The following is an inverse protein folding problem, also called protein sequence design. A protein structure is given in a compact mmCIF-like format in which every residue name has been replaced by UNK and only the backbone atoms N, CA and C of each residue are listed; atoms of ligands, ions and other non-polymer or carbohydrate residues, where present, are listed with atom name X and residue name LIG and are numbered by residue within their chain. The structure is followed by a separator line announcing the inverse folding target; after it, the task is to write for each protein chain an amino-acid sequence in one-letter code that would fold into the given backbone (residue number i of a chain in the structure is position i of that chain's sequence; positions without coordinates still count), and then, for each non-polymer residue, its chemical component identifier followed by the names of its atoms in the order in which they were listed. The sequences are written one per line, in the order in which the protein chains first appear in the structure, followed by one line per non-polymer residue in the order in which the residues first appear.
data_IF_746452891207
#
_entry.id   IF_746452891207
#
_cell.length_a   1.000
_cell.length_b   1.000
_cell.length_c   1.000
_cell.angle_alpha   90.00
_cell.angle_beta   90.00
_cell.angle_gamma   90.00
#
_symmetry.space_group_name_H-M   'P 1'
#
loop_
_entity.id
_entity.type
_entity.pdbx_description
1 polymer ?
#
# COMPACT_ATOMS: atom_id res chain seq x y z
N UNK A 1 11.04 17.21 -10.42
CA UNK A 1 10.79 15.83 -9.52
C UNK A 1 9.83 14.54 -9.86
N UNK A 2 8.81 15.46 -10.21
CA UNK A 2 7.43 14.41 -10.59
C UNK A 2 7.50 13.64 -12.45
N UNK A 3 8.40 14.10 -13.06
CA UNK A 3 8.56 13.12 -14.13
C UNK A 3 9.65 12.18 -14.29
N UNK A 4 10.63 11.94 -12.77
CA UNK A 4 11.87 11.32 -12.54
C UNK A 4 10.55 10.05 -12.15
N UNK A 5 9.85 10.76 -11.06
CA UNK A 5 8.57 9.19 -10.16
C UNK A 5 7.77 8.52 -11.62
N UNK A 6 7.01 9.59 -12.55
CA UNK A 6 6.60 9.13 -13.45
C UNK A 6 7.05 7.78 -14.71
N UNK A 7 8.23 8.25 -14.57
CA UNK A 7 9.13 6.98 -15.40
C UNK A 7 9.42 5.55 -14.37
N UNK A 8 9.74 6.28 -13.67
CA UNK A 8 10.19 4.74 -12.47
C UNK A 8 8.86 3.96 -12.24
N UNK A 9 7.36 4.42 -12.20
CA UNK A 9 6.25 4.06 -12.05
C UNK A 9 6.11 3.46 -13.83
N UNK A 10 6.71 3.29 -15.20
CA UNK A 10 6.47 3.03 -16.43
C UNK A 10 7.25 1.57 -16.21
N UNK A 11 7.64 1.15 -14.97
CA UNK A 11 8.87 -0.27 -14.72
C UNK A 11 7.48 -1.21 -13.89
N UNK A 12 8.18 -2.63 -14.56
CA UNK A 12 7.34 -3.85 -14.04
C UNK A 12 7.05 -3.46 -12.38
N UNK A 13 5.90 -3.81 -11.99
CA UNK A 13 5.57 -3.56 -10.87
C UNK A 13 6.69 -4.77 -9.59
N UNK A 14 6.69 -6.18 -10.11
CA UNK A 14 7.75 -6.97 -9.76
C UNK A 14 9.15 -6.49 -9.32
N UNK A 15 9.55 -5.91 -10.55
CA UNK A 15 10.79 -4.94 -10.64
C UNK A 15 11.08 -4.33 -9.23
N UNK A 16 10.13 -3.31 -9.32
CA UNK A 16 10.25 -2.33 -8.42
C UNK A 16 9.81 -2.56 -6.98
N UNK A 17 9.28 -3.99 -6.85
CA UNK A 17 8.49 -4.48 -5.60
C UNK A 17 10.36 -5.39 -4.80
N UNK A 18 11.17 -5.69 -5.93
CA UNK A 18 12.43 -6.52 -5.78
C UNK A 18 13.62 -5.14 -5.67
N UNK A 19 13.62 -4.17 -6.46
CA UNK A 19 14.49 -3.20 -5.65
C UNK A 19 14.23 -2.51 -4.74
N UNK A 20 12.90 -2.03 -3.81
CA UNK A 20 12.84 -1.67 -3.02
C UNK A 20 12.68 -2.85 -1.81
N UNK A 21 12.66 -3.94 -2.01
CA UNK A 21 12.92 -4.91 -1.23
C UNK A 21 14.62 -4.37 -0.62
N UNK A 22 15.76 -4.66 -1.55
CA UNK A 22 17.02 -4.56 -1.58
C UNK A 22 17.00 -3.00 -1.16
N UNK A 23 16.64 -1.99 -1.11
CA UNK A 23 16.73 -0.32 -0.80
C UNK A 23 16.37 -0.84 0.28
N UNK A 24 15.08 -1.33 1.20
CA UNK A 24 14.80 -1.51 2.25
C UNK A 24 15.70 -2.09 3.43
N UNK A 25 16.28 -2.97 2.82
CA UNK A 25 17.30 -3.70 3.32
C UNK A 25 18.33 -3.13 3.71
N UNK A 26 18.76 -2.03 2.68
CA UNK A 26 20.12 -1.60 2.63
C UNK A 26 19.55 -0.98 3.79
N UNK A 27 18.80 0.14 3.88
CA UNK A 27 18.16 1.02 4.82
C UNK A 27 18.23 0.43 6.46
N UNK A 28 17.68 -0.55 6.73
CA UNK A 28 17.50 -1.36 7.40
C UNK A 28 18.91 -1.43 8.21
N UNK A 29 19.68 -2.00 7.55
CA UNK A 29 21.43 -1.83 7.92
C UNK A 29 21.97 -0.81 8.56
N UNK A 30 21.94 0.10 7.41
CA UNK A 30 22.97 1.23 7.58
C UNK A 30 22.06 1.89 8.62
N UNK A 31 20.91 2.15 8.77
CA UNK A 31 20.02 3.15 9.88
C UNK A 31 20.23 2.42 11.67
N UNK A 32 20.58 2.57 12.67
CA UNK A 32 20.54 1.93 13.19
C UNK A 32 19.69 2.32 14.50
N UNK A 33 18.93 3.34 14.37
CA UNK A 33 17.60 3.85 14.74
C UNK A 33 16.95 3.30 14.21
N UNK A 34 16.54 3.29 12.98
CA UNK A 34 15.25 2.41 12.10
C UNK A 34 15.61 0.96 12.84
N UNK A 35 16.47 0.17 12.65
CA UNK A 35 16.71 -1.27 12.81
C UNK A 35 16.21 -1.55 14.38
N UNK A 36 16.90 -0.38 15.47
CA UNK A 36 16.58 -0.77 17.05
C UNK A 36 15.39 -0.30 17.04
N UNK A 37 14.31 0.71 16.71
CA UNK A 37 12.30 0.58 16.71
C UNK A 37 12.28 -0.32 16.43
N UNK A 38 12.77 -0.98 15.25
CA UNK A 38 11.64 -2.46 14.68
C UNK A 38 12.19 -3.73 15.04
N UNK A 39 13.22 -3.58 15.96
CA UNK A 39 14.19 -4.77 16.57
C UNK A 39 12.61 -4.76 17.94
N UNK A 40 12.68 -3.80 18.48
CA UNK A 40 11.91 -3.31 20.05
C UNK A 40 10.33 -3.74 19.63
N UNK A 41 9.78 -2.77 18.57
CA UNK A 41 8.95 -3.37 17.94
C UNK A 41 8.33 -4.39 17.78
N UNK A 42 8.76 -5.63 17.13
CA UNK A 42 8.65 -6.83 16.75
C UNK A 42 8.79 -7.49 18.18
N UNK A 43 9.89 -7.36 19.17
CA UNK A 43 9.87 -8.03 20.52
C UNK A 43 8.63 -8.17 21.22
N UNK A 44 8.00 -6.92 21.27
CA UNK A 44 6.87 -6.52 21.92
C UNK A 44 6.01 -7.14 21.28
N UNK A 45 5.54 -7.47 19.81
CA UNK A 45 4.81 -8.47 19.34
C UNK A 45 5.29 -9.58 19.56
N UNK A 46 6.04 -10.07 20.22
CA UNK A 46 6.10 -11.39 20.46
C UNK A 46 7.38 -11.83 19.21
N UNK A 47 7.57 -11.26 18.41
CA UNK A 47 8.48 -11.60 17.69
C UNK A 47 10.30 -11.53 17.25
N UNK A 48 10.61 -12.67 18.05
CA UNK A 48 11.94 -12.44 18.56
C UNK A 48 13.37 -13.06 17.52
N UNK A 49 13.20 -13.32 16.01
CA UNK A 49 13.88 -14.63 15.60
C UNK A 49 14.64 -13.29 14.58
N UNK A 50 15.68 -13.13 14.02
CA UNK A 50 16.66 -12.37 13.32
C UNK A 50 15.54 -12.54 11.84
N UNK A 51 15.50 -13.39 11.20
CA UNK A 51 14.51 -13.15 10.24
C UNK A 51 13.32 -12.53 9.75
N UNK A 52 12.26 -12.14 11.07
CA UNK A 52 11.87 -10.89 11.10
C UNK A 52 12.06 -9.60 10.63
N UNK A 53 13.32 -9.36 11.29
CA UNK A 53 14.02 -7.80 11.42
C UNK A 53 14.21 -7.56 9.88
N UNK A 54 14.52 -8.38 9.42
CA UNK A 54 15.13 -7.90 8.01
C UNK A 54 14.12 -8.07 6.70
N UNK A 55 12.88 -8.59 7.09
CA UNK A 55 11.86 -8.90 6.52
C UNK A 55 10.99 -7.31 6.27
N UNK A 56 10.76 -7.04 7.75
CA UNK A 56 10.29 -5.79 7.76
C UNK A 56 10.78 -5.06 6.82
N UNK A 57 11.92 -4.42 7.11
CA UNK A 57 13.12 -3.62 6.69
C UNK A 57 12.83 -3.56 4.47
N UNK A 58 12.47 -4.95 4.19
CA UNK A 58 12.37 -5.25 2.83
C UNK A 58 10.95 -5.17 2.59
N UNK A 59 10.15 -5.36 3.12
CA UNK A 59 8.67 -5.07 3.23
C UNK A 59 8.26 -3.36 2.81
N UNK A 60 8.91 -2.74 3.99
CA UNK A 60 8.96 -1.67 3.87
C UNK A 60 9.09 -0.37 2.40
N UNK A 61 11.01 -1.38 1.78
CA UNK A 61 11.18 -1.08 0.44
C UNK A 61 10.00 -1.23 -0.61
N UNK A 62 9.61 -2.22 -0.38
CA UNK A 62 8.80 -2.79 -1.35
C UNK A 62 7.45 -2.34 -1.65
N UNK A 63 6.87 -1.69 0.02
CA UNK A 63 5.67 -1.06 -0.18
C UNK A 63 5.92 0.51 -0.72
N UNK A 64 7.29 0.86 -0.27
CA UNK A 64 7.43 2.59 -0.81
C UNK A 64 7.26 2.78 -2.41
N UNK A 65 7.74 1.51 -3.15
CA UNK A 65 7.86 1.09 -4.69
C UNK A 65 6.21 1.28 -5.19
N UNK A 66 5.70 0.49 -4.18
CA UNK A 66 4.28 0.00 -5.03
C UNK A 66 3.65 1.22 -4.63
N UNK A 67 3.82 2.04 -3.58
CA UNK A 67 2.81 3.62 -3.51
C UNK A 67 3.25 4.71 -5.12
N UNK A 68 4.39 4.68 -5.59
CA UNK A 68 4.99 5.34 -6.24
C UNK A 68 4.19 4.83 -7.57
N UNK A 69 4.84 3.40 -7.70
CA UNK A 69 3.75 2.76 -8.87
C UNK A 69 2.07 2.95 -8.97
N UNK A 70 1.43 3.26 -7.87
CA UNK A 70 0.05 2.96 -7.77
C UNK A 70 -0.63 4.67 -7.99
N UNK A 71 0.57 5.65 -7.44
CA UNK A 71 -0.10 7.12 -7.65
C UNK A 71 0.41 7.58 -9.00
N UNK A 72 1.35 7.06 -10.15
CA UNK A 72 1.83 7.39 -11.40
C UNK A 72 1.00 6.65 -12.22
N UNK A 73 0.90 5.42 -11.92
CA UNK A 73 -0.02 4.88 -13.02
C UNK A 73 -1.17 5.65 -13.39
N UNK A 74 -1.79 5.71 -14.55
CA UNK A 74 -3.37 5.54 -14.91
C UNK A 74 -4.47 4.46 -13.92
N UNK A 75 -5.46 4.69 -13.52
CA UNK A 75 -6.13 4.38 -12.35
C UNK A 75 -6.66 3.08 -13.15
N UNK A 76 -7.12 2.71 -14.31
CA UNK A 76 -7.05 1.86 -14.90
C UNK A 76 -5.87 0.42 -15.08
N UNK A 77 -4.78 1.06 -14.97
CA UNK A 77 -4.22 0.08 -15.31
C UNK A 77 -3.77 -0.57 -13.44
N UNK A 78 -4.00 0.33 -12.53
CA UNK A 78 -3.96 -0.05 -11.11
C UNK A 78 -5.28 -0.75 -10.92
N UNK A 79 -6.29 -0.57 -11.06
CA UNK A 79 -7.92 -1.15 -11.12
C UNK A 79 -7.38 -2.98 -11.59
N UNK A 80 -7.05 -2.87 -12.79
CA UNK A 80 -6.67 -3.91 -13.17
C UNK A 80 -5.96 -5.36 -12.68
N UNK A 81 -5.37 -5.03 -11.52
CA UNK A 81 -4.33 -5.84 -10.59
C UNK A 81 -4.93 -5.91 -9.24
N UNK A 82 -6.10 -5.08 -9.36
CA UNK A 82 -6.60 -5.37 -8.00
C UNK A 82 -7.51 -6.40 -7.97
N UNK A 83 -7.57 -7.64 -7.07
CA UNK A 83 -8.29 -8.46 -6.90
C UNK A 83 -9.32 -8.16 -5.77
N UNK A 84 -10.34 -7.96 -5.86
CA UNK A 84 -11.44 -8.14 -4.04
C UNK A 84 -12.47 -9.19 -4.17
N UNK A 85 -12.35 -10.04 -2.54
CA UNK A 85 -13.21 -11.24 -2.70
C UNK A 85 -14.86 -10.70 -2.70
N UNK A 86 -15.92 -11.20 -3.24
CA UNK A 86 -17.21 -11.11 -3.36
C UNK A 86 -17.78 -10.62 -2.20
N UNK A 87 -17.52 -11.49 -1.61
CA UNK A 87 -17.94 -10.59 0.29
C UNK A 87 -17.64 -9.20 0.40
N UNK A 88 -16.66 -8.94 -0.03
CA UNK A 88 -16.09 -7.59 0.26
C UNK A 88 -16.44 -6.38 -0.50
N UNK A 89 -16.28 -6.83 -2.20
CA UNK A 89 -17.34 -6.06 -2.81
C UNK A 89 -18.82 -5.83 -2.59
N UNK A 90 -19.74 -6.64 -2.00
CA UNK A 90 -20.90 -6.88 -1.80
C UNK A 90 -20.75 -6.08 -0.38
N UNK A 91 -20.44 -5.83 1.19
CA UNK A 91 -20.22 -5.03 2.00
C UNK A 91 -19.81 -3.71 1.58
N UNK A 92 -18.63 -3.61 0.98
CA UNK A 92 -18.80 -2.12 0.45
C UNK A 92 -20.01 -1.88 -0.58
N UNK A 93 -20.15 -2.69 -1.57
CA UNK A 93 -21.21 -1.64 -2.49
C UNK A 93 -22.69 -1.62 -1.61
N UNK A 94 -22.94 -2.35 -0.80
CA UNK A 94 -24.35 -2.39 0.70
C UNK A 94 -23.80 -1.07 0.99
N UNK A 95 -22.46 -0.99 1.45
CA UNK A 95 -22.51 0.64 2.20
C UNK A 95 -22.25 1.87 1.83
N UNK A 96 -21.55 1.79 0.36
CA UNK A 96 -21.93 3.18 -0.85
C UNK A 96 -22.97 3.36 -0.42
N UNK A 97 -23.78 2.47 -1.40
CA UNK A 97 -25.49 2.65 -1.41
C UNK A 97 -26.07 3.10 -0.17
N UNK A 98 -26.16 3.00 0.70
CA UNK A 98 -26.88 3.08 1.74
C UNK A 98 -27.51 4.17 2.15
N UNK A 99 -26.54 5.32 1.56
CA UNK A 99 -26.97 6.96 2.06
C UNK A 99 -25.98 7.38 3.59
N UNK A 100 -25.82 6.54 3.95
CA UNK A 100 -25.02 7.32 5.31
C UNK A 100 -23.77 7.28 4.93
N UNK A 101 -23.12 8.31 6.24
CA UNK A 101 -21.69 8.20 5.82
C UNK A 101 -20.56 6.57 6.20
N UNK A 102 -19.59 6.96 6.02
CA UNK A 102 -19.19 5.56 5.65
C UNK A 102 -17.82 6.40 6.18
N UNK A 103 -17.03 5.40 7.17
CA UNK A 103 -15.81 5.78 7.61
C UNK A 103 -14.68 4.15 7.49
N UNK A 104 -13.48 4.45 6.28
CA UNK A 104 -12.81 2.86 5.89
C UNK A 104 -11.43 3.27 7.07
N UNK A 105 -11.64 2.09 7.59
CA UNK A 105 -10.41 2.12 8.26
C UNK A 105 -9.50 0.95 8.19
N UNK A 106 -8.27 1.78 7.85
CA UNK A 106 -6.77 0.64 7.03
C UNK A 106 -5.93 0.11 7.77
N UNK A 107 -5.64 -0.57 8.40
CA UNK A 107 -4.28 -1.18 8.71
C UNK A 107 -3.58 -0.71 7.87
N UNK A 108 -1.97 -0.33 8.20
CA UNK A 108 -1.20 0.06 7.30
C UNK A 108 -0.56 -1.15 7.35
N UNK A 109 -0.88 -1.91 6.33
CA UNK A 109 -0.77 -3.48 6.11
C UNK A 109 -0.69 -3.15 3.82
N UNK A 110 0.60 -3.53 3.92
CA UNK A 110 0.96 -3.59 2.30
C UNK A 110 0.89 -2.49 1.75
N UNK A 111 -0.04 -2.29 0.28
CA UNK A 111 -0.06 -0.64 -0.50
C UNK A 111 -1.41 -0.80 -0.50
N UNK A 112 -1.76 0.07 1.02
CA UNK A 112 -3.02 1.01 1.74
C UNK A 112 -3.60 1.93 0.92
N UNK A 113 -2.76 2.55 -0.06
CA UNK A 113 -3.33 3.47 -1.06
C UNK A 113 -4.05 3.00 -2.48
N UNK A 114 -3.86 1.71 -2.13
CA UNK A 114 -4.93 0.91 -3.68
C UNK A 114 -6.25 1.08 -3.12
N UNK A 115 -6.65 0.90 -1.78
CA UNK A 115 -8.29 1.35 -1.72
C UNK A 115 -8.52 2.89 -1.89
N UNK A 116 -8.40 3.64 -1.94
CA UNK A 116 -8.73 4.85 -1.95
C UNK A 116 -8.75 5.01 -3.87
N UNK A 117 -7.78 4.65 -4.54
CA UNK A 117 -8.05 4.43 -6.10
C UNK A 117 -8.78 3.74 -6.41
N UNK A 118 -9.08 2.59 -5.48
CA UNK A 118 -10.25 1.47 -5.83
C UNK A 118 -11.48 2.11 -6.07
N UNK A 119 -11.33 2.65 -4.46
CA UNK A 119 -13.04 3.45 -4.48
C UNK A 119 -13.78 4.10 -5.24
N UNK A 120 -12.43 5.17 -5.89
CA UNK A 120 -12.94 6.32 -6.69
C UNK A 120 -13.19 5.69 -8.13
N UNK A 121 -12.19 4.59 -8.05
CA UNK A 121 -12.65 4.54 -10.03
C UNK A 121 -13.40 3.23 -10.21
N UNK A 122 -14.57 2.64 -9.03
CA UNK A 122 -15.46 1.84 -9.17
C UNK A 122 -16.72 2.73 -8.21
N UNK A 123 -16.79 3.09 -7.48
CA UNK A 123 -17.84 3.61 -6.52
C UNK A 123 -18.11 5.26 -6.76
N UNK A 124 -17.17 6.18 -7.34
CA UNK A 124 -17.67 7.57 -7.22
C UNK A 124 -18.67 7.85 -8.55
N UNK A 125 -17.86 7.65 -9.88
CA UNK A 125 -18.78 7.05 -10.74
C UNK A 125 -20.71 6.89 -10.68
N UNK A 126 -20.70 5.48 -9.57
CA UNK A 126 -21.82 5.48 -9.86
C UNK A 126 -22.95 5.77 -8.23
N UNK A 127 -21.90 6.48 -7.55
CA UNK A 127 -22.53 7.04 -6.43
C UNK A 127 -22.75 8.47 -6.17
N UNK A 128 -21.21 9.23 -7.05
CA UNK A 128 -21.26 10.68 -6.62
C UNK A 128 -20.50 10.75 -5.62
N UNK A 129 -20.07 10.10 -4.62
CA UNK A 129 -19.71 10.19 -3.18
C UNK A 129 -18.72 10.53 -3.40
N UNK A 130 -17.50 11.73 -3.18
CA UNK A 130 -16.37 12.17 -2.73
C UNK A 130 -15.29 11.04 -1.32
N UNK A 131 -14.07 10.57 -1.72
CA UNK A 131 -13.71 10.11 -0.65
C UNK A 131 -13.07 11.73 -0.46
N UNK A 132 -12.63 11.52 0.91
CA UNK A 132 -11.44 12.13 2.03
C UNK A 132 -10.83 11.17 2.55
N UNK A 133 -9.35 11.44 2.37
CA UNK A 133 -8.18 10.97 3.29
C UNK A 133 -8.01 11.74 4.32
N UNK A 134 -7.72 11.66 5.47
CA UNK A 134 -7.60 12.20 7.02
C UNK A 134 -5.97 11.97 7.20
#
# INVERSE_FOLDING_TARGET
MHWLLSLVAKLPLGFLQGFGACIGELVFWLSPGYRRRTRDNLRHAGYNEAKFFTKVGRNAGRQSMESIWVWYRPAKTVLSRVKISPQAEHIIGSAMTSGRPIVFLTPHVGCFEILPVWLAGTHYEKTGRRITIL
#
